data_IF_075734716117
#
_entry.id   IF_075734716117
#
_cell.length_a   1.000
_cell.length_b   1.000
_cell.length_c   1.000
_cell.angle_alpha   90.00
_cell.angle_beta   90.00
_cell.angle_gamma   90.00
#
_symmetry.space_group_name_H-M   'P 1'
#
loop_
_entity.id
_entity.type
_entity.pdbx_description
1 polymer ?
#
# COMPACT_ATOMS: atom_id res chain seq x y z
N UNK A 1 -14.82 -12.12 -15.06
CA UNK A 1 -13.63 -11.57 -14.50
C UNK A 1 -13.51 -11.65 -13.35
N UNK A 2 -12.25 -11.74 -12.97
CA UNK A 2 -12.03 -12.26 -11.13
C UNK A 2 -11.45 -11.53 -10.54
N UNK A 3 -11.81 -11.37 -8.68
CA UNK A 3 -11.17 -10.35 -8.10
C UNK A 3 -9.84 -10.85 -7.44
N UNK A 4 -9.10 -9.83 -7.14
CA UNK A 4 -7.87 -10.23 -6.95
C UNK A 4 -7.46 -9.25 -5.87
N UNK A 5 -6.65 -10.42 -4.93
CA UNK A 5 -6.28 -9.70 -3.82
C UNK A 5 -4.90 -9.24 -3.37
N UNK A 6 -4.33 -8.08 -3.32
CA UNK A 6 -2.94 -7.86 -3.37
C UNK A 6 -2.39 -7.61 -2.21
N UNK A 7 -1.38 -8.32 -1.68
CA UNK A 7 -1.12 -7.75 0.18
C UNK A 7 0.27 -7.21 -0.22
N UNK A 8 0.40 -6.17 0.20
CA UNK A 8 1.99 -5.83 0.51
C UNK A 8 2.61 -5.54 2.19
N UNK A 9 3.98 -6.21 2.15
CA UNK A 9 4.70 -5.50 3.51
C UNK A 9 5.88 -5.14 3.31
N UNK A 10 5.89 -4.00 4.11
CA UNK A 10 7.51 -3.30 4.38
C UNK A 10 8.59 -4.16 4.06
N UNK A 11 9.74 -4.16 3.66
CA UNK A 11 10.60 -5.32 3.55
C UNK A 11 11.35 -4.52 4.81
N UNK A 12 11.40 -3.01 4.82
CA UNK A 12 12.36 -2.96 6.02
C UNK A 12 10.89 -2.54 7.55
N UNK A 13 10.86 -2.76 8.90
CA UNK A 13 9.69 -2.58 9.46
C UNK A 13 9.67 -1.41 9.93
N UNK A 14 11.44 -0.58 10.08
CA UNK A 14 11.73 0.47 10.80
C UNK A 14 11.27 1.67 10.09
N UNK A 15 10.76 1.46 8.56
CA UNK A 15 10.31 2.62 8.06
C UNK A 15 8.86 3.20 8.49
N UNK A 16 8.10 2.13 9.25
CA UNK A 16 6.71 2.58 9.83
C UNK A 16 6.54 3.08 11.14
N UNK A 17 8.07 2.40 12.02
CA UNK A 17 8.28 2.50 13.73
C UNK A 17 9.28 3.71 13.81
N UNK A 18 9.91 3.92 12.93
CA UNK A 18 10.81 5.57 12.83
C UNK A 18 10.86 6.13 11.65
N UNK A 19 10.32 5.76 10.88
CA UNK A 19 10.33 6.52 9.97
C UNK A 19 10.81 6.31 8.33
N UNK A 20 10.67 6.19 7.40
CA UNK A 20 10.97 6.30 5.77
C UNK A 20 12.16 7.08 5.72
N UNK A 21 12.71 6.63 4.57
CA UNK A 21 14.28 7.06 4.27
C UNK A 21 13.34 8.05 3.28
N UNK A 22 13.95 9.15 2.26
CA UNK A 22 13.48 9.65 1.50
C UNK A 22 13.18 8.66 0.55
N UNK A 23 14.25 7.87 0.04
CA UNK A 23 13.50 7.55 -0.90
C UNK A 23 12.26 6.38 -0.71
N UNK A 24 12.51 5.65 0.06
CA UNK A 24 11.35 4.95 0.37
C UNK A 24 9.87 5.88 0.80
N UNK A 25 10.09 6.49 0.82
CA UNK A 25 8.87 8.11 1.23
C UNK A 25 8.25 8.26 -0.16
N UNK A 26 9.16 8.81 -1.11
CA UNK A 26 8.85 8.82 -2.62
C UNK A 26 8.39 7.88 -3.06
N UNK A 27 8.78 6.89 -3.12
CA UNK A 27 8.18 5.41 -3.83
C UNK A 27 6.99 4.88 -2.93
N UNK A 28 6.61 5.17 -1.75
CA UNK A 28 5.64 4.88 -1.22
C UNK A 28 4.14 6.07 -1.43
N UNK A 29 4.79 7.44 -2.02
CA UNK A 29 3.78 8.42 -2.44
C UNK A 29 3.35 7.98 -3.86
N UNK A 30 4.73 7.66 -4.62
CA UNK A 30 4.01 7.42 -6.00
C UNK A 30 3.06 6.23 -6.31
N UNK A 31 3.56 5.14 -5.10
CA UNK A 31 2.64 3.54 -5.30
C UNK A 31 1.30 4.07 -5.16
N UNK A 32 0.83 4.85 -3.80
CA UNK A 32 -0.62 5.36 -3.01
C UNK A 32 -1.41 6.19 -4.57
N UNK A 33 -0.43 7.19 -4.71
CA UNK A 33 -0.69 8.29 -6.15
C UNK A 33 -1.45 7.25 -7.27
N UNK A 34 -0.68 6.05 -7.97
CA UNK A 34 -1.34 5.28 -8.40
C UNK A 34 -2.51 4.54 -8.32
N UNK A 35 -2.38 4.03 -6.89
CA UNK A 35 -3.55 3.50 -6.40
C UNK A 35 -4.99 4.20 -6.74
N UNK A 36 -4.56 5.14 -6.16
CA UNK A 36 -5.39 6.43 -6.03
C UNK A 36 -6.34 6.56 -7.13
N UNK A 37 -5.41 6.84 -8.23
CA UNK A 37 -6.03 7.07 -10.12
C UNK A 37 -6.54 5.17 -10.68
N UNK A 38 -6.13 4.41 -10.01
CA UNK A 38 -6.86 2.85 -10.45
C UNK A 38 -7.86 2.66 -9.88
N UNK A 39 -8.15 3.38 -8.40
CA UNK A 39 -9.42 3.56 -8.05
C UNK A 39 -10.22 4.29 -8.55
N UNK A 40 -10.22 5.53 -8.54
CA UNK A 40 -11.04 6.73 -9.86
C UNK A 40 -10.87 6.00 -11.05
N UNK A 41 -10.22 4.98 -11.62
CA UNK A 41 -10.67 4.38 -13.06
C UNK A 41 -12.32 3.31 -12.62
N UNK A 42 -11.73 3.19 -11.56
CA UNK A 42 -12.94 1.61 -11.02
C UNK A 42 -12.12 0.28 -11.14
N UNK A 43 -11.07 -0.31 -11.31
CA UNK A 43 -9.78 -1.09 -11.45
C UNK A 43 -9.43 -1.86 -9.81
N UNK A 44 -9.98 -0.90 -9.06
CA UNK A 44 -9.66 -0.91 -7.66
C UNK A 44 -10.59 -0.98 -6.93
N UNK A 45 -11.23 -1.73 -5.89
CA UNK A 45 -12.43 -1.66 -4.85
C UNK A 45 -12.28 -0.85 -3.77
N UNK A 46 -10.82 -1.02 -3.53
CA UNK A 46 -10.30 -0.61 -1.77
C UNK A 46 -8.65 -0.74 -2.46
N UNK A 47 -8.41 0.26 -1.57
CA UNK A 47 -6.53 0.57 -1.48
C UNK A 47 -6.43 0.81 0.14
N UNK A 48 -5.33 0.43 0.56
CA UNK A 48 -5.06 1.11 2.20
C UNK A 48 -3.66 0.03 2.86
N UNK A 49 -3.74 0.22 4.15
CA UNK A 49 -2.86 -0.15 4.81
C UNK A 49 -3.59 -0.74 6.52
N UNK A 50 -3.10 -2.17 6.73
CA UNK A 50 -3.54 -1.52 8.72
C UNK A 50 -2.00 -0.60 9.12
N UNK A 51 -3.52 -0.63 10.30
CA UNK A 51 -2.71 0.95 11.33
C UNK A 51 -1.62 0.67 12.23
N UNK A 52 -1.80 -0.77 12.63
CA UNK A 52 -0.55 -1.17 13.39
C UNK A 52 0.79 -1.10 13.05
N UNK A 53 1.87 -0.26 13.45
CA UNK A 53 3.21 -0.24 12.89
C UNK A 53 4.39 -1.30 13.29
N UNK A 54 3.59 -2.71 13.33
CA UNK A 54 4.12 -3.58 13.45
C UNK A 54 5.10 -4.28 12.59
N UNK A 55 5.11 -5.88 12.41
CA UNK A 55 6.03 -6.58 11.53
C UNK A 55 4.96 -7.35 11.02
N UNK A 56 3.48 -6.99 11.56
CA UNK A 56 2.63 -7.87 10.61
C UNK A 56 1.73 -6.63 9.97
N UNK A 57 2.44 -5.28 10.25
CA UNK A 57 1.42 -4.57 9.41
C UNK A 57 1.57 -4.77 7.97
N UNK A 58 0.23 -4.69 6.60
CA UNK A 58 0.70 -4.87 5.33
C UNK A 58 -0.51 -3.93 4.69
N UNK A 59 -0.38 -3.58 3.48
CA UNK A 59 -1.04 -2.95 2.43
C UNK A 59 -2.11 -3.95 1.83
N UNK A 60 -2.70 -3.48 1.58
CA UNK A 60 -4.07 -4.33 0.78
C UNK A 60 -4.77 -3.45 -0.42
N UNK A 61 -4.54 -4.03 -1.72
CA UNK A 61 -5.75 -3.86 -2.33
C UNK A 61 -6.27 -5.01 -3.18
N UNK A 62 -7.33 -4.57 -3.62
CA UNK A 62 -8.86 -5.04 -4.05
C UNK A 62 -8.94 -4.72 -5.60
N UNK A 63 -8.84 -5.41 -6.08
CA UNK A 63 -9.01 -5.47 -7.60
C UNK A 63 -10.11 -6.24 -7.92
N UNK A 64 -10.84 -5.33 -9.00
CA UNK A 64 -12.23 -5.95 -9.81
C UNK A 64 -12.53 -5.73 -11.45
#
# INVERSE_FOLDING_TARGET
MGQYVYLLRPSRVEMLTVGPTPEEAEIVSRHFAHLQALTAQGVTLLMGRTQDNSAETFGIVIFV
#
